data_IF_400351892277
#
_entry.id   IF_400351892277
#
_cell.length_a   1.000
_cell.length_b   1.000
_cell.length_c   1.000
_cell.angle_alpha   90.00
_cell.angle_beta   90.00
_cell.angle_gamma   90.00
#
_symmetry.space_group_name_H-M   'P 1'
#
loop_
_entity.id
_entity.type
_entity.pdbx_description
1 polymer ?
#
# COMPACT_ATOMS: atom_id res chain seq x y z
N UNK A 1 -26.19 -2.31 1.42
CA UNK A 1 -25.27 -1.14 0.68
C UNK A 1 -25.68 -1.23 -0.96
N UNK A 2 -26.15 -0.35 -1.32
CA UNK A 2 -26.07 0.05 -2.66
C UNK A 2 -24.68 0.43 -3.31
N UNK A 3 -23.65 -0.60 -3.91
CA UNK A 3 -22.89 -0.08 -5.04
C UNK A 3 -22.69 0.40 -5.63
N UNK A 4 -21.88 2.09 -5.33
CA UNK A 4 -22.19 3.30 -5.85
C UNK A 4 -21.04 3.21 -7.39
N UNK A 5 -22.11 3.01 -8.43
CA UNK A 5 -21.37 2.73 -9.52
C UNK A 5 -20.87 4.42 -9.95
N UNK A 6 -19.59 4.09 -9.88
CA UNK A 6 -18.46 4.97 -10.95
C UNK A 6 -18.86 5.06 -12.30
N UNK A 7 -19.00 5.82 -12.84
CA UNK A 7 -18.49 6.33 -14.66
C UNK A 7 -17.18 6.14 -14.70
N UNK A 8 -16.67 5.40 -15.57
CA UNK A 8 -15.31 5.79 -16.14
C UNK A 8 -14.91 7.04 -16.70
N UNK A 9 -13.65 7.68 -15.82
CA UNK A 9 -12.76 8.82 -16.80
C UNK A 9 -12.41 8.44 -18.10
N UNK A 10 -13.05 8.53 -19.10
CA UNK A 10 -12.25 8.80 -20.67
C UNK A 10 -11.69 9.76 -20.79
N UNK A 11 -11.11 10.77 -20.01
CA UNK A 11 -10.36 11.87 -20.70
C UNK A 11 -8.83 10.95 -20.56
N UNK A 12 -8.16 11.50 -21.34
CA UNK A 12 -6.76 10.83 -21.16
C UNK A 12 -5.66 11.56 -20.16
N UNK A 13 -6.38 13.29 -20.43
CA UNK A 13 -5.20 14.13 -19.46
C UNK A 13 -5.68 14.08 -18.10
N UNK A 14 -6.53 13.60 -18.11
CA UNK A 14 -7.19 13.03 -16.35
C UNK A 14 -7.01 11.86 -15.75
N UNK A 15 -6.72 11.15 -16.91
CA UNK A 15 -6.06 9.96 -16.26
C UNK A 15 -4.40 10.28 -16.72
N UNK A 16 -3.44 10.78 -17.40
CA UNK A 16 -2.63 11.36 -16.95
C UNK A 16 -2.08 11.97 -15.66
N UNK A 17 -2.87 13.00 -15.69
CA UNK A 17 -2.87 13.72 -14.54
C UNK A 17 -2.57 12.47 -13.08
N UNK A 18 -3.91 11.53 -12.86
CA UNK A 18 -3.56 10.58 -11.89
C UNK A 18 -2.35 9.42 -12.02
N UNK A 19 -2.07 9.66 -12.91
CA UNK A 19 -1.11 8.53 -13.17
C UNK A 19 0.09 9.33 -12.26
N UNK A 20 0.55 10.45 -12.52
CA UNK A 20 1.47 11.51 -12.55
C UNK A 20 1.44 11.83 -10.78
N UNK A 21 0.00 12.22 -10.34
CA UNK A 21 -0.11 11.66 -8.73
C UNK A 21 0.11 10.69 -8.17
N UNK A 22 -0.17 9.30 -8.36
CA UNK A 22 0.05 8.47 -7.98
C UNK A 22 1.13 7.81 -8.03
N UNK A 23 2.16 8.08 -8.86
CA UNK A 23 3.67 8.00 -8.96
C UNK A 23 4.64 9.09 -7.90
N UNK A 24 4.03 10.19 -7.46
CA UNK A 24 4.12 10.98 -6.44
C UNK A 24 4.44 10.49 -5.39
N UNK A 25 2.99 9.94 -5.07
CA UNK A 25 2.02 9.22 -4.13
C UNK A 25 3.52 7.99 -3.62
N UNK A 26 3.58 7.31 -4.41
CA UNK A 26 4.34 5.97 -4.15
C UNK A 26 5.83 6.19 -3.56
N UNK A 27 6.60 7.25 -4.49
CA UNK A 27 7.81 7.43 -4.18
C UNK A 27 7.89 8.49 -2.11
N UNK A 28 6.60 9.08 -2.15
CA UNK A 28 6.39 9.75 -0.86
C UNK A 28 6.29 8.31 0.38
N UNK A 29 5.31 7.79 0.46
CA UNK A 29 5.29 6.00 0.65
C UNK A 29 6.33 5.38 1.05
N UNK A 30 6.93 5.18 -0.38
CA UNK A 30 8.67 4.26 0.08
C UNK A 30 9.52 4.90 1.23
N UNK A 31 9.69 6.32 0.54
CA UNK A 31 10.56 7.22 1.60
C UNK A 31 9.74 7.54 2.86
N UNK A 32 8.65 7.17 3.70
CA UNK A 32 8.48 7.10 4.84
C UNK A 32 8.34 5.41 5.24
N UNK A 33 8.03 4.50 4.22
CA UNK A 33 8.41 3.25 5.08
C UNK A 33 9.92 2.72 4.72
N UNK A 34 11.22 3.22 4.40
CA UNK A 34 12.22 2.95 4.40
C UNK A 34 12.45 4.23 5.84
N UNK A 35 12.15 4.85 6.33
CA UNK A 35 12.24 6.08 7.63
C UNK A 35 11.64 5.03 8.78
N UNK A 36 10.63 4.57 8.79
CA UNK A 36 9.61 4.12 9.53
C UNK A 36 10.44 2.51 10.06
N UNK A 37 11.58 1.81 8.79
CA UNK A 37 12.13 0.55 8.92
C UNK A 37 13.43 1.24 9.80
N UNK A 38 14.36 2.36 9.28
CA UNK A 38 15.10 2.53 10.40
C UNK A 38 14.94 3.31 11.27
N UNK A 39 13.73 3.38 12.02
CA UNK A 39 13.36 4.12 13.78
C UNK A 39 12.93 2.96 13.94
N UNK A 40 12.41 1.30 13.45
CA UNK A 40 11.68 0.29 14.31
C UNK A 40 10.70 0.48 14.47
N UNK A 41 9.94 1.63 13.25
CA UNK A 41 8.23 1.48 13.63
C UNK A 41 7.63 0.76 12.36
N UNK A 42 6.75 -0.07 12.64
CA UNK A 42 6.33 -0.88 11.74
C UNK A 42 5.09 0.08 10.81
N UNK A 43 5.33 -0.55 9.21
CA UNK A 43 4.79 -0.50 8.66
C UNK A 43 3.65 -0.94 8.14
N UNK A 44 2.35 -0.58 8.32
CA UNK A 44 0.39 -0.79 8.04
C UNK A 44 0.36 -1.33 6.58
N UNK A 45 -0.36 -2.72 6.33
CA UNK A 45 -0.98 -1.85 4.76
C UNK A 45 -2.21 -2.94 5.21
N UNK A 46 -3.20 -2.28 4.22
CA UNK A 46 -4.45 -2.78 3.88
C UNK A 46 -4.28 -3.96 2.80
N UNK A 47 -3.78 -5.27 3.25
CA UNK A 47 -4.31 -6.30 2.12
C UNK A 47 -5.46 -7.06 2.32
N UNK A 48 -6.06 -7.79 1.38
CA UNK A 48 -7.50 -7.70 1.48
C UNK A 48 -8.61 -8.04 2.11
N UNK A 49 -8.46 -6.59 2.34
CA UNK A 49 -9.11 -6.17 3.52
C UNK A 49 -8.83 -6.27 5.32
N UNK A 50 -7.72 -6.80 5.16
CA UNK A 50 -7.23 -6.60 6.71
C UNK A 50 -5.99 -6.27 6.85
N UNK A 51 -6.00 -5.51 7.72
CA UNK A 51 -4.38 -4.24 8.19
C UNK A 51 -3.80 -5.26 8.75
N UNK A 52 -2.10 -5.41 8.01
CA UNK A 52 -1.41 -6.52 8.24
C UNK A 52 0.34 -4.98 8.52
N UNK A 53 0.88 -5.68 9.33
CA UNK A 53 2.41 -5.15 9.68
C UNK A 53 3.67 -5.62 9.11
N UNK A 54 4.55 -5.35 8.75
CA UNK A 54 5.76 -5.45 8.31
C UNK A 54 6.34 -6.77 9.10
N UNK A 55 6.24 -6.59 10.58
CA UNK A 55 6.77 -7.36 11.65
C UNK A 55 5.50 -8.39 11.69
N UNK A 56 4.20 -8.57 11.18
CA UNK A 56 3.45 -9.64 11.49
C UNK A 56 3.96 -10.49 10.26
N UNK A 57 4.27 -9.96 9.15
CA UNK A 57 4.85 -10.98 7.67
C UNK A 57 5.88 -11.59 8.08
N UNK A 58 7.13 -10.90 8.91
CA UNK A 58 8.30 -12.02 8.89
C UNK A 58 7.80 -13.08 10.39
N UNK A 59 7.01 -12.44 11.28
CA UNK A 59 6.61 -13.66 12.29
C UNK A 59 6.29 -14.94 11.63
N UNK A 60 5.23 -14.90 10.49
CA UNK A 60 4.72 -15.82 10.05
C UNK A 60 5.65 -16.75 8.88
N UNK A 61 6.46 -15.83 8.53
CA UNK A 61 7.71 -16.40 7.67
C UNK A 61 8.79 -17.25 8.40
N UNK A 62 9.14 -17.31 9.41
CA UNK A 62 9.72 -17.70 10.61
C UNK A 62 8.75 -18.92 11.09
N UNK A 63 7.38 -19.04 11.15
CA UNK A 63 6.77 -20.23 11.10
C UNK A 63 6.95 -21.32 10.35
N UNK A 64 7.04 -20.71 8.92
CA UNK A 64 6.62 -21.29 7.99
C UNK A 64 7.86 -22.38 7.54
N UNK A 65 8.74 -22.02 7.91
CA UNK A 65 10.38 -22.74 7.70
C UNK A 65 10.90 -24.09 9.26
N UNK A 66 10.04 -23.68 10.29
CA UNK A 66 10.48 -25.03 11.42
C UNK A 66 9.10 -25.81 11.47
N UNK A 67 8.17 -25.87 10.08
CA UNK A 67 7.35 -27.31 10.46
C UNK A 67 8.47 -27.89 9.18
#
# INVERSE_FOLDING_TARGET
>A
MKQQTFEPVTDAAVLREAMDMMAIGNVAVHRAQATNRALGIPNYYSIGGHVVSDRDIDSQSYRTVKE
#
